data_IF_781857316310
#
_entry.id   IF_781857316310
#
_cell.length_a   1.000
_cell.length_b   1.000
_cell.length_c   1.000
_cell.angle_alpha   90.00
_cell.angle_beta   90.00
_cell.angle_gamma   90.00
#
_symmetry.space_group_name_H-M   'P 1'
#
loop_
_entity.id
_entity.type
_entity.pdbx_description
1 polymer ?
#
# COMPACT_ATOMS: atom_id res chain seq x y z
N UNK A 1 22.10 -61.30 15.37
CA UNK A 1 22.16 -59.87 15.49
C UNK A 1 21.15 -58.88 14.80
N UNK A 2 20.66 -58.49 16.04
CA UNK A 2 19.60 -57.55 15.77
C UNK A 2 19.68 -56.03 15.64
N UNK A 3 19.72 -55.77 14.59
CA UNK A 3 19.91 -54.23 14.08
C UNK A 3 18.75 -53.67 14.60
N UNK A 4 18.45 -53.35 15.95
CA UNK A 4 17.61 -52.34 16.11
C UNK A 4 17.61 -50.61 15.35
N UNK A 5 16.75 -51.15 14.23
CA UNK A 5 16.55 -49.24 13.36
C UNK A 5 15.96 -48.60 14.46
N UNK A 6 16.66 -47.43 14.61
CA UNK A 6 16.35 -46.56 15.74
C UNK A 6 15.38 -45.79 14.53
N UNK A 7 13.81 -45.74 14.67
CA UNK A 7 13.40 -44.93 13.80
C UNK A 7 13.67 -43.66 14.13
N UNK A 8 14.19 -42.89 12.42
CA UNK A 8 13.90 -41.10 12.58
C UNK A 8 13.34 -40.57 12.98
N UNK A 9 12.74 -40.43 14.31
CA UNK A 9 12.01 -39.63 14.92
C UNK A 9 11.38 -38.76 14.06
N UNK A 10 10.15 -38.20 14.06
CA UNK A 10 9.56 -37.10 13.44
C UNK A 10 10.12 -35.83 13.28
N UNK A 11 11.03 -35.66 12.32
CA UNK A 11 11.54 -34.29 12.54
C UNK A 11 10.87 -33.40 12.53
N UNK A 12 10.14 -32.52 13.38
CA UNK A 12 8.85 -31.50 13.03
C UNK A 12 9.61 -30.43 12.28
N UNK A 13 9.15 -30.18 11.93
CA UNK A 13 8.84 -29.08 10.62
C UNK A 13 8.34 -27.80 11.55
N UNK A 14 9.59 -26.78 11.37
CA UNK A 14 9.50 -25.31 12.14
C UNK A 14 9.44 -24.44 11.19
N UNK A 15 8.31 -23.53 11.58
CA UNK A 15 7.93 -23.00 10.57
C UNK A 15 7.77 -21.14 11.19
N UNK A 16 8.53 -20.46 10.32
CA UNK A 16 8.48 -19.19 10.71
C UNK A 16 6.91 -18.47 10.35
N UNK A 17 6.25 -17.93 11.19
CA UNK A 17 5.39 -17.03 11.17
C UNK A 17 5.38 -15.70 11.12
N UNK A 18 5.38 -14.16 10.59
CA UNK A 18 5.77 -12.78 10.87
C UNK A 18 4.39 -12.27 10.69
N UNK A 19 4.31 -12.13 12.08
CA UNK A 19 3.20 -11.06 12.12
C UNK A 19 3.57 -10.01 11.94
N UNK A 20 3.07 -9.21 10.89
CA UNK A 20 2.81 -7.40 10.58
C UNK A 20 1.43 -7.00 11.14
N UNK A 21 2.23 -5.69 11.49
CA UNK A 21 1.01 -4.71 12.11
C UNK A 21 1.19 -3.15 11.81
N UNK A 22 0.50 -2.65 12.19
CA UNK A 22 0.24 -1.22 11.81
C UNK A 22 0.29 -0.46 13.41
N UNK A 23 1.68 0.53 13.79
CA UNK A 23 1.67 1.40 14.95
C UNK A 23 0.73 2.37 15.04
N UNK A 24 0.10 3.04 16.23
CA UNK A 24 -0.13 4.42 16.88
C UNK A 24 0.40 5.48 16.47
N UNK A 25 1.15 5.64 15.91
CA UNK A 25 2.15 6.88 15.61
C UNK A 25 1.31 7.72 14.43
N UNK A 26 1.38 9.19 14.78
CA UNK A 26 0.81 9.81 13.67
C UNK A 26 1.87 10.93 13.88
N UNK A 27 1.44 11.71 12.38
CA UNK A 27 0.82 11.46 11.33
C UNK A 27 0.48 10.72 10.39
N UNK A 28 1.70 9.73 10.35
CA UNK A 28 2.00 8.29 9.71
C UNK A 28 2.26 7.35 10.37
N UNK A 29 1.93 5.68 10.37
CA UNK A 29 1.90 4.68 11.03
C UNK A 29 3.20 3.94 10.44
N UNK A 30 3.92 3.49 11.03
CA UNK A 30 4.78 2.23 11.11
C UNK A 30 4.34 1.17 11.00
N UNK A 31 4.92 0.42 9.88
CA UNK A 31 5.17 -0.95 10.01
C UNK A 31 5.41 -1.84 11.24
N UNK A 32 4.87 -2.83 11.78
CA UNK A 32 5.77 -3.55 12.69
C UNK A 32 5.70 -5.48 12.51
N UNK A 33 7.08 -5.78 12.57
CA UNK A 33 6.64 -7.28 12.75
C UNK A 33 7.22 -7.89 13.82
N UNK A 34 7.24 -8.99 14.32
CA UNK A 34 7.70 -9.98 14.87
C UNK A 34 7.57 -11.35 14.61
N UNK A 35 8.25 -12.35 14.94
CA UNK A 35 8.15 -13.87 14.41
C UNK A 35 7.74 -14.70 15.31
N UNK A 36 6.57 -15.58 14.94
CA UNK A 36 6.70 -16.50 15.79
C UNK A 36 7.02 -17.76 15.12
N UNK A 37 7.13 -18.58 16.06
CA UNK A 37 7.57 -20.33 15.19
C UNK A 37 6.74 -21.08 15.86
N UNK A 38 6.06 -22.17 14.87
CA UNK A 38 5.22 -22.85 15.21
C UNK A 38 6.41 -24.51 14.61
N UNK A 39 5.33 -25.02 14.78
CA UNK A 39 5.63 -26.65 14.73
C UNK A 39 4.75 -27.52 13.36
N UNK A 40 4.51 -27.80 12.45
CA UNK A 40 3.90 -28.47 11.47
C UNK A 40 2.51 -27.28 11.29
N UNK A 41 2.51 -26.61 10.83
CA UNK A 41 1.76 -25.52 10.81
C UNK A 41 1.02 -25.89 9.33
N UNK A 42 0.09 -25.64 8.95
CA UNK A 42 -1.03 -26.05 8.31
C UNK A 42 -0.51 -25.50 6.82
N UNK A 43 -0.32 -23.80 6.85
CA UNK A 43 -0.48 -22.71 6.05
C UNK A 43 -1.56 -22.07 5.66
N UNK A 44 -2.35 -22.35 6.68
CA UNK A 44 -4.01 -22.08 6.57
C UNK A 44 -4.15 -20.96 7.83
N UNK A 45 -4.47 -19.38 7.51
CA UNK A 45 -5.07 -18.28 8.07
C UNK A 45 -5.55 -18.77 9.21
N UNK A 46 -6.98 -19.74 9.08
CA UNK A 46 -7.40 -20.25 10.31
C UNK A 46 -6.72 -21.31 11.42
N UNK A 47 -5.51 -21.41 11.46
CA UNK A 47 -4.64 -21.75 12.00
C UNK A 47 -3.63 -21.12 12.88
N UNK A 48 -3.73 -19.46 12.19
CA UNK A 48 -3.14 -18.82 12.72
C UNK A 48 -3.63 -18.21 14.04
N UNK A 49 -2.79 -18.43 15.36
CA UNK A 49 -3.14 -18.14 16.59
C UNK A 49 -3.71 -16.56 16.80
N UNK A 50 -4.56 -15.71 17.67
CA UNK A 50 -4.24 -14.77 17.68
C UNK A 50 -2.74 -14.64 18.93
N UNK A 51 -1.80 -13.33 19.28
CA UNK A 51 -1.18 -12.84 19.52
C UNK A 51 -1.29 -11.65 20.02
N UNK A 52 -0.39 -11.56 20.79
CA UNK A 52 -0.58 -10.62 22.15
C UNK A 52 1.00 -9.59 21.59
N UNK A 53 1.07 -8.60 21.98
CA UNK A 53 2.45 -7.21 22.36
C UNK A 53 1.91 -6.29 22.74
N UNK A 54 3.29 -5.77 23.51
CA UNK A 54 3.60 -4.12 24.21
C UNK A 54 2.85 -3.33 23.49
N UNK A 55 1.61 -2.87 23.51
CA UNK A 55 1.09 -1.49 22.86
C UNK A 55 1.78 -0.45 23.14
N UNK A 56 2.47 0.29 24.15
CA UNK A 56 2.86 1.00 25.19
C UNK A 56 4.18 1.47 23.73
N UNK A 57 4.62 0.35 23.80
CA UNK A 57 5.97 0.37 22.88
C UNK A 57 6.04 1.03 21.65
N UNK A 58 4.69 0.94 21.10
CA UNK A 58 4.01 1.02 19.74
C UNK A 58 3.06 2.45 19.64
N UNK A 59 3.10 2.88 20.50
CA UNK A 59 1.96 4.26 20.84
C UNK A 59 0.43 3.94 20.79
N UNK A 60 -0.14 2.85 21.50
CA UNK A 60 -1.24 2.01 21.41
C UNK A 60 -1.68 1.62 22.67
N UNK A 61 -1.20 1.89 23.80
CA UNK A 61 -1.50 1.55 25.09
C UNK A 61 -0.68 2.40 26.10
N UNK A 62 -1.12 2.20 27.17
CA UNK A 62 -0.48 3.16 28.52
C UNK A 62 0.24 1.74 29.23
N UNK A 63 1.56 2.13 29.80
CA UNK A 63 2.44 1.10 30.12
C UNK A 63 1.65 0.34 31.64
N UNK A 64 0.69 1.43 32.13
CA UNK A 64 -0.15 0.34 32.96
C UNK A 64 -1.66 -0.90 32.56
N UNK A 65 -1.41 -1.02 31.57
CA UNK A 65 -2.29 -1.97 30.47
C UNK A 65 -1.50 -1.82 29.33
N UNK A 66 -0.90 -2.40 28.99
CA UNK A 66 -0.03 -2.76 27.63
C UNK A 66 -0.15 -3.28 26.64
N UNK A 67 -1.12 -4.13 26.93
CA UNK A 67 -1.41 -5.74 26.20
C UNK A 67 -2.64 -5.25 24.90
N UNK A 68 -1.96 -5.22 23.49
CA UNK A 68 -3.14 -5.42 22.37
C UNK A 68 -2.52 -7.12 21.96
N UNK A 69 -3.88 -7.01 21.21
CA UNK A 69 -4.20 -8.08 20.34
C UNK A 69 -3.54 -8.14 18.67
N UNK A 70 -2.92 -8.50 18.53
CA UNK A 70 -2.66 -9.23 16.64
C UNK A 70 -3.77 -10.03 16.34
N UNK A 71 -4.90 -10.16 15.53
CA UNK A 71 -5.89 -10.87 15.23
C UNK A 71 -5.27 -11.00 13.25
N UNK A 72 -5.17 -12.48 13.01
CA UNK A 72 -4.47 -12.74 11.87
C UNK A 72 -5.66 -11.84 10.80
N UNK A 73 -5.60 -11.46 9.50
CA UNK A 73 -6.52 -11.17 8.60
C UNK A 73 -6.09 -11.75 7.44
N UNK A 74 -4.88 -12.35 6.83
CA UNK A 74 -4.54 -12.46 5.91
C UNK A 74 -3.22 -13.44 5.95
N UNK A 75 -2.91 -14.00 5.28
CA UNK A 75 -1.49 -14.90 5.12
C UNK A 75 -1.16 -15.54 3.64
N UNK A 76 -0.17 -15.16 3.66
CA UNK A 76 0.97 -15.41 2.46
C UNK A 76 2.45 -15.96 2.41
N UNK A 77 2.71 -16.75 1.51
CA UNK A 77 3.82 -17.43 1.41
C UNK A 77 5.09 -16.22 1.67
N UNK A 78 6.29 -16.38 2.75
CA UNK A 78 7.22 -15.20 2.80
C UNK A 78 8.32 -15.75 1.98
N UNK A 79 8.72 -14.92 0.86
CA UNK A 79 9.52 -15.25 -0.19
C UNK A 79 11.19 -15.15 0.09
N UNK A 80 11.25 -14.71 1.41
CA UNK A 80 12.19 -14.28 1.81
C UNK A 80 13.24 -15.15 2.84
N UNK A 81 11.61 -16.29 2.96
CA UNK A 81 12.19 -17.25 4.27
C UNK A 81 11.70 -18.40 3.73
N UNK A 82 12.74 -19.60 3.89
CA UNK A 82 12.65 -21.41 3.58
C UNK A 82 11.27 -21.73 4.72
N UNK A 83 10.10 -22.15 4.22
CA UNK A 83 9.02 -22.68 5.29
C UNK A 83 8.32 -21.24 6.20
N UNK A 84 8.81 -19.99 5.54
CA UNK A 84 8.20 -19.22 6.01
C UNK A 84 6.74 -19.03 5.69
N UNK A 85 5.72 -17.92 6.48
CA UNK A 85 4.68 -17.04 5.89
C UNK A 85 4.45 -15.79 6.63
N UNK A 86 4.21 -15.04 5.49
CA UNK A 86 3.58 -13.48 6.47
C UNK A 86 2.14 -13.24 6.77
N UNK A 87 1.69 -13.01 8.04
CA UNK A 87 0.93 -12.91 8.32
C UNK A 87 0.40 -11.74 8.68
N UNK A 88 -0.54 -11.10 7.91
CA UNK A 88 -1.25 -9.52 8.01
C UNK A 88 -2.13 -9.79 9.42
N UNK A 89 -1.98 -8.84 10.00
CA UNK A 89 -2.51 -8.68 11.35
C UNK A 89 -3.06 -7.28 11.18
N UNK A 90 -4.90 -6.93 12.31
CA UNK A 90 -5.43 -6.30 12.59
C UNK A 90 -5.05 -6.13 14.68
N UNK A 91 -4.94 -4.95 14.70
CA UNK A 91 -5.16 -4.43 16.02
C UNK A 91 -6.02 -4.46 16.42
N UNK A 92 -6.31 -5.10 18.00
CA UNK A 92 -7.38 -5.51 18.95
C UNK A 92 -7.16 -4.68 20.31
N UNK A 93 -8.09 -3.86 20.82
CA UNK A 93 -7.93 -4.09 22.48
C UNK A 93 -8.06 -5.40 22.90
N UNK A 94 -7.60 -5.36 24.61
CA UNK A 94 -7.50 -6.61 25.09
C UNK A 94 -9.02 -7.54 25.13
N UNK A 95 -9.65 -6.66 24.51
CA UNK A 95 -11.38 -7.16 25.24
C UNK A 95 -12.18 -7.60 23.79
N UNK A 96 -11.17 -7.69 22.60
CA UNK A 96 -11.18 -8.41 21.27
C UNK A 96 -12.05 -6.69 20.38
N UNK A 97 -12.17 -5.79 21.11
CA UNK A 97 -12.89 -4.64 20.10
C UNK A 97 -11.19 -4.10 19.32
N UNK A 98 -12.13 -3.71 18.07
CA UNK A 98 -10.84 -2.60 17.47
C UNK A 98 -10.41 -1.81 17.98
N UNK A 99 -8.67 -1.94 17.80
CA UNK A 99 -7.79 -0.58 18.66
C UNK A 99 -8.50 0.64 17.64
N UNK A 100 -8.33 1.76 17.94
CA UNK A 100 -8.26 3.07 17.40
C UNK A 100 -7.68 2.94 16.18
N UNK A 101 -6.72 2.55 16.26
CA UNK A 101 -5.34 2.86 15.31
C UNK A 101 -5.49 1.38 13.93
N UNK A 102 -6.41 0.81 14.35
CA UNK A 102 -7.06 0.21 13.55
C UNK A 102 -7.67 0.33 12.03
N UNK A 103 -6.76 1.40 10.68
CA UNK A 103 -7.34 1.23 9.68
C UNK A 103 -8.04 0.02 8.83
N UNK A 104 -7.92 -0.70 9.07
CA UNK A 104 -8.91 -1.74 8.31
C UNK A 104 -10.63 -2.26 9.17
N UNK A 105 -10.79 -1.83 10.31
CA UNK A 105 -11.99 -1.75 10.85
C UNK A 105 -12.79 -0.92 10.28
N UNK A 106 -12.33 0.26 10.19
CA UNK A 106 -12.92 1.21 9.12
C UNK A 106 -14.07 1.44 7.95
N UNK A 107 -13.83 -0.33 7.06
CA UNK A 107 -14.22 -0.90 6.23
C UNK A 107 -15.28 -1.33 6.88
N UNK A 108 -16.88 -1.21 6.52
CA UNK A 108 -17.67 -1.52 7.58
C UNK A 108 -18.08 -3.12 6.94
N UNK A 109 -18.14 -3.07 5.63
CA UNK A 109 -18.28 -4.87 4.87
C UNK A 109 -16.99 -4.94 4.28
N UNK A 110 -16.66 -6.19 4.34
CA UNK A 110 -15.77 -6.98 3.42
C UNK A 110 -16.74 -6.82 2.07
N UNK A 111 -16.28 -6.01 1.24
CA UNK A 111 -16.69 -5.39 0.12
C UNK A 111 -16.08 -6.10 -0.99
N UNK A 112 -16.20 -7.35 -0.75
CA UNK A 112 -15.49 -7.72 -2.34
C UNK A 112 -16.15 -7.57 -3.50
N UNK A 113 -17.50 -6.48 -3.90
CA UNK A 113 -18.11 -5.78 -4.75
C UNK A 113 -16.99 -5.02 -5.46
N UNK A 114 -16.67 -3.84 -4.62
CA UNK A 114 -15.12 -3.22 -4.68
C UNK A 114 -14.01 -3.81 -5.48
N UNK A 115 -13.85 -3.52 -6.13
CA UNK A 115 -11.87 -3.61 -6.79
C UNK A 115 -11.34 -2.63 -6.91
N UNK A 116 -10.22 -2.58 -6.62
CA UNK A 116 -8.87 -1.43 -6.27
C UNK A 116 -7.62 -1.74 -6.94
N UNK A 117 -7.13 -1.00 -7.97
CA UNK A 117 -6.10 -0.99 -8.16
C UNK A 117 -5.21 0.56 -7.66
N UNK A 118 -4.37 -0.06 -6.90
CA UNK A 118 -3.56 0.85 -6.35
C UNK A 118 -2.08 1.48 -7.14
N UNK A 119 -1.71 2.42 -7.42
CA UNK A 119 -0.29 2.57 -8.00
C UNK A 119 0.38 3.50 -7.03
N UNK A 120 1.17 2.68 -6.36
CA UNK A 120 2.25 2.87 -5.14
C UNK A 120 3.31 3.78 -5.55
N UNK A 121 3.78 5.19 -5.31
CA UNK A 121 5.00 6.03 -5.93
C UNK A 121 5.68 5.96 -4.43
N UNK A 122 6.92 6.00 -4.63
CA UNK A 122 8.01 5.69 -3.66
C UNK A 122 9.08 6.49 -3.94
N UNK A 123 10.10 6.72 -2.89
CA UNK A 123 12.07 7.50 -3.92
C UNK A 123 12.68 6.70 -3.07
N UNK A 124 13.09 5.75 -3.70
CA UNK A 124 14.69 5.13 -3.00
C UNK A 124 15.54 6.00 -2.92
N UNK A 125 15.69 6.03 -1.29
CA UNK A 125 17.07 7.18 -0.29
C UNK A 125 18.02 5.85 -0.38
N UNK A 126 19.41 6.48 -0.54
CA UNK A 126 20.33 6.16 0.01
C UNK A 126 21.05 6.50 1.89
N UNK A 127 21.04 5.44 2.24
CA UNK A 127 21.38 5.42 3.84
C UNK A 127 22.46 6.33 4.53
N UNK A 128 23.35 6.58 3.11
CA UNK A 128 24.94 7.27 3.99
C UNK A 128 24.75 8.75 3.24
N UNK A 129 24.12 9.32 2.13
CA UNK A 129 23.71 10.21 1.41
C UNK A 129 22.93 11.21 2.07
N UNK A 130 21.55 10.63 1.88
CA UNK A 130 20.50 10.54 2.77
C UNK A 130 19.60 11.07 1.29
N UNK A 131 19.92 11.11 -0.05
CA UNK A 131 19.66 11.69 -1.07
C UNK A 131 18.81 10.56 -1.96
N UNK A 132 18.24 10.90 -2.74
CA UNK A 132 17.47 9.67 -3.59
C UNK A 132 18.76 9.35 -4.38
N UNK A 133 18.55 8.20 -5.35
CA UNK A 133 19.30 7.27 -5.99
C UNK A 133 19.51 8.02 -7.31
N UNK A 134 20.51 8.35 -7.46
CA UNK A 134 21.22 9.17 -8.53
C UNK A 134 21.21 10.45 -8.80
N UNK A 135 21.08 10.88 -7.83
CA UNK A 135 21.16 12.27 -7.27
C UNK A 135 22.96 12.31 -7.17
N UNK A 136 23.24 13.18 -7.25
CA UNK A 136 24.92 13.56 -7.36
C UNK A 136 25.29 14.19 -5.73
N UNK A 137 26.14 14.15 -4.88
CA UNK A 137 26.69 14.92 -3.78
C UNK A 137 26.84 16.41 -4.06
N UNK A 138 26.10 17.39 -3.34
CA UNK A 138 26.15 18.63 -3.33
C UNK A 138 25.48 19.26 -4.56
N UNK A 139 24.52 18.76 -5.07
CA UNK A 139 23.84 19.12 -6.43
C UNK A 139 22.48 18.16 -6.73
N UNK A 140 22.02 18.72 -7.80
CA UNK A 140 20.95 18.42 -8.51
C UNK A 140 21.52 17.38 -9.37
N UNK A 141 20.30 15.75 -10.00
CA UNK A 141 20.85 15.34 -11.07
C UNK A 141 20.23 16.18 -12.32
N UNK A 142 20.08 15.81 -13.75
CA UNK A 142 19.09 16.54 -14.85
C UNK A 142 17.68 16.69 -14.59
N UNK A 143 17.33 17.58 -15.13
CA UNK A 143 15.53 17.75 -14.76
C UNK A 143 14.95 16.67 -14.99
N UNK A 144 13.58 16.57 -14.42
CA UNK A 144 12.84 15.32 -14.38
C UNK A 144 12.32 15.54 -15.76
N UNK A 145 12.04 14.45 -15.95
CA UNK A 145 11.26 13.92 -16.98
C UNK A 145 12.32 12.95 -17.78
N UNK A 146 13.23 12.91 -17.74
CA UNK A 146 14.38 12.21 -18.11
C UNK A 146 14.14 10.40 -18.06
N UNK A 147 14.02 10.60 -16.52
CA UNK A 147 13.87 9.60 -15.93
C UNK A 147 12.50 8.67 -16.25
N UNK A 148 11.51 8.84 -16.42
CA UNK A 148 10.22 8.39 -16.61
C UNK A 148 10.47 7.00 -17.60
N UNK A 149 9.78 6.24 -17.33
CA UNK A 149 10.08 4.68 -18.13
C UNK A 149 11.47 4.43 -18.53
N UNK A 150 12.22 4.90 -18.19
CA UNK A 150 13.86 5.16 -18.61
C UNK A 150 14.63 3.77 -18.67
N UNK A 151 15.89 3.51 -19.91
CA UNK A 151 16.62 2.51 -19.71
C UNK A 151 17.93 2.68 -20.06
N UNK A 152 18.62 2.20 -19.04
CA UNK A 152 20.23 2.38 -19.23
C UNK A 152 20.81 3.10 -18.34
N UNK A 153 22.31 3.15 -17.81
CA UNK A 153 22.72 2.95 -16.38
C UNK A 153 22.55 4.94 -16.39
N UNK A 154 22.37 5.46 -17.47
CA UNK A 154 22.58 7.36 -17.26
C UNK A 154 21.64 7.91 -16.60
N UNK A 155 19.96 7.37 -16.73
CA UNK A 155 19.07 7.59 -16.08
C UNK A 155 18.19 6.76 -15.29
N UNK A 156 18.57 5.85 -15.54
CA UNK A 156 17.78 4.48 -14.32
C UNK A 156 18.98 4.37 -13.32
N UNK A 157 18.51 4.00 -11.84
CA UNK A 157 18.69 3.94 -11.01
C UNK A 157 17.72 3.18 -9.85
N UNK A 158 18.38 2.22 -9.38
CA UNK A 158 17.81 0.82 -8.09
C UNK A 158 16.84 0.10 -9.47
N UNK A 159 16.66 -0.24 -10.85
CA UNK A 159 16.08 -1.07 -11.21
C UNK A 159 16.37 -2.42 -10.43
N UNK A 160 17.51 -3.34 -10.31
CA UNK A 160 17.70 -4.29 -9.86
C UNK A 160 17.06 -4.54 -8.53
N UNK A 161 17.25 -3.80 -7.45
CA UNK A 161 16.23 -3.64 -6.56
C UNK A 161 14.94 -3.60 -6.61
N UNK A 162 14.08 -2.80 -7.62
CA UNK A 162 12.99 -2.50 -7.91
C UNK A 162 12.14 -3.86 -8.06
N UNK A 163 13.35 -4.93 -9.56
CA UNK A 163 12.55 -6.01 -10.14
C UNK A 163 12.54 -6.99 -9.11
N UNK A 164 13.80 -6.83 -8.08
CA UNK A 164 13.47 -8.02 -6.70
C UNK A 164 12.47 -7.92 -6.00
N UNK A 165 12.26 -6.68 -5.82
CA UNK A 165 10.61 -6.27 -5.00
C UNK A 165 9.72 -7.45 -5.99
N UNK A 166 9.35 -6.90 -7.04
CA UNK A 166 8.64 -6.96 -7.89
C UNK A 166 8.56 -9.16 -7.83
N UNK A 167 9.68 -9.55 -8.13
CA UNK A 167 9.59 -11.00 -7.62
C UNK A 167 9.19 -11.58 -6.68
N UNK A 168 9.75 -10.66 -5.50
CA UNK A 168 8.76 -11.05 -3.85
C UNK A 168 7.53 -10.88 -3.57
N UNK A 169 7.35 -9.71 -4.28
CA UNK A 169 5.67 -9.69 -4.96
C UNK A 169 4.93 -10.99 -4.96
N UNK A 170 5.59 -11.37 -6.22
CA UNK A 170 4.86 -12.37 -7.18
C UNK A 170 4.85 -13.48 -6.59
N UNK A 171 6.42 -14.09 -5.63
CA UNK A 171 6.33 -15.10 -4.56
C UNK A 171 5.75 -15.35 -3.59
N UNK A 172 5.22 -14.22 -3.22
CA UNK A 172 3.95 -14.04 -2.36
C UNK A 172 2.58 -14.56 -2.47
N UNK A 173 2.51 -14.49 -4.15
CA UNK A 173 1.01 -14.39 -4.51
C UNK A 173 0.41 -13.11 -4.57
N UNK A 174 0.80 -12.45 -4.24
CA UNK A 174 0.29 -11.09 -4.27
C UNK A 174 0.29 -10.43 -5.68
N UNK A 175 -1.25 -9.92 -6.10
CA UNK A 175 -1.60 -9.17 -7.44
C UNK A 175 -1.25 -8.23 -8.27
N UNK A 176 0.10 -8.52 -8.59
CA UNK A 176 1.46 -7.73 -8.27
C UNK A 176 1.13 -7.47 -10.19
N UNK A 177 0.97 -6.37 -10.63
CA UNK A 177 0.41 -5.61 -11.99
C UNK A 177 1.77 -5.19 -12.75
N UNK A 178 2.60 -4.52 -12.21
CA UNK A 178 3.68 -3.90 -12.82
C UNK A 178 4.66 -2.68 -12.18
N UNK A 179 5.64 -2.20 -12.46
CA UNK A 179 6.55 -1.66 -12.09
C UNK A 179 6.68 -0.45 -13.10
N UNK A 180 6.90 0.66 -12.74
CA UNK A 180 7.94 1.83 -13.87
C UNK A 180 8.70 2.72 -12.87
N UNK A 181 9.80 3.08 -13.28
CA UNK A 181 10.64 4.19 -13.57
C UNK A 181 10.01 5.48 -13.35
N UNK A 182 9.54 6.45 -12.13
CA UNK A 182 8.77 7.65 -12.25
C UNK A 182 9.49 9.33 -12.73
N UNK A 183 8.43 10.37 -12.90
CA UNK A 183 9.35 11.20 -13.11
C UNK A 183 10.56 11.74 -12.90
N UNK A 184 10.65 11.88 -11.51
CA UNK A 184 11.71 12.54 -10.41
C UNK A 184 13.03 11.14 -10.76
N UNK A 185 13.58 11.55 -10.41
CA UNK A 185 15.31 10.64 -10.08
C UNK A 185 15.34 9.95 -9.21
N UNK A 186 15.39 8.55 -8.87
CA UNK A 186 14.96 7.81 -7.70
C UNK A 186 13.69 7.35 -7.63
N UNK A 187 12.88 8.02 -8.28
CA UNK A 187 11.12 7.97 -7.87
C UNK A 187 11.20 6.75 -9.18
N UNK A 188 10.19 5.57 -7.83
CA UNK A 188 9.93 4.63 -8.69
C UNK A 188 8.01 4.05 -8.52
N UNK A 189 7.60 3.37 -9.44
CA UNK A 189 6.16 3.34 -9.06
C UNK A 189 5.94 1.87 -8.93
N UNK A 190 5.32 0.88 -8.09
CA UNK A 190 5.04 -0.53 -8.48
C UNK A 190 2.85 -0.72 -8.58
N UNK A 191 2.06 -1.19 -9.13
CA UNK A 191 1.15 -1.26 -9.48
C UNK A 191 0.50 -2.70 -8.83
N UNK A 192 -0.29 -2.74 -8.01
CA UNK A 192 -1.18 -4.19 -7.80
C UNK A 192 -2.98 -3.88 -8.20
N UNK A 193 -3.41 -4.93 -7.98
CA UNK A 193 -4.81 -5.17 -8.03
C UNK A 193 -5.42 -6.10 -7.25
N UNK A 194 -6.37 -5.98 -6.54
CA UNK A 194 -6.90 -6.73 -5.62
C UNK A 194 -8.74 -6.67 -5.83
N UNK A 195 -9.41 -7.62 -5.66
CA UNK A 195 -11.01 -7.59 -5.14
C UNK A 195 -11.07 -7.92 -3.60
N UNK A 196 -11.96 -6.58 -3.43
CA UNK A 196 -12.45 -6.31 -2.01
C UNK A 196 -11.32 -5.42 -1.41
N UNK A 197 -12.15 -4.83 -0.51
CA UNK A 197 -11.18 -3.24 -0.45
C UNK A 197 -10.50 -3.71 0.91
N UNK A 198 -10.45 -4.71 1.61
CA UNK A 198 -10.00 -5.01 2.95
C UNK A 198 -8.68 -6.24 2.52
N UNK A 199 -8.94 -6.67 1.50
CA UNK A 199 -8.02 -7.42 0.72
C UNK A 199 -6.99 -6.66 -0.01
N UNK A 200 -7.66 -5.49 -0.58
CA UNK A 200 -6.61 -4.35 -1.23
C UNK A 200 -5.55 -3.61 -0.34
N UNK A 201 -6.31 -3.26 0.84
CA UNK A 201 -5.57 -3.20 1.90
C UNK A 201 -4.05 -3.80 2.42
N UNK A 202 -4.98 -5.13 2.57
CA UNK A 202 -3.46 -6.45 3.35
C UNK A 202 -2.70 -6.51 2.26
N UNK A 203 -3.01 -6.63 0.92
CA UNK A 203 -2.00 -6.63 -0.11
C UNK A 203 -1.09 -5.88 0.03
N UNK A 204 -2.09 -4.54 -0.28
CA UNK A 204 -0.73 -3.78 -0.43
C UNK A 204 0.20 -3.54 0.97
N UNK A 205 -0.23 -3.26 2.23
CA UNK A 205 0.85 -3.32 3.36
C UNK A 205 1.87 -4.65 3.32
N UNK A 206 1.42 -5.60 2.76
CA UNK A 206 2.37 -6.86 2.58
C UNK A 206 3.56 -6.56 1.24
N UNK A 207 3.16 -5.64 0.07
CA UNK A 207 4.06 -5.72 -0.53
C UNK A 207 4.90 -4.37 -0.06
N UNK A 208 4.34 -3.22 0.90
CA UNK A 208 5.45 -2.59 0.91
C UNK A 208 6.23 -2.80 2.25
N UNK A 209 5.76 -3.56 3.08
CA UNK A 209 6.79 -4.54 4.21
C UNK A 209 7.38 -5.26 3.15
N UNK A 210 7.85 -5.77 1.99
CA UNK A 210 8.64 -6.96 1.42
C UNK A 210 9.39 -5.49 0.64
N UNK A 211 9.30 -4.50 0.05
CA UNK A 211 9.73 -3.40 0.04
C UNK A 211 11.14 -2.78 0.80
N UNK A 212 9.81 -2.43 2.08
CA UNK A 212 11.10 -1.63 3.33
C UNK A 212 11.99 -3.06 3.81
N UNK A 213 11.53 -4.03 3.73
CA UNK A 213 12.62 -5.53 4.43
C UNK A 213 13.55 -5.51 3.07
N UNK A 214 13.48 -5.51 2.07
CA UNK A 214 14.59 -5.83 0.74
C UNK A 214 15.42 -4.51 1.23
N UNK A 215 15.44 -3.29 1.79
CA UNK A 215 15.97 -2.12 1.99
C UNK A 215 17.21 -2.93 2.57
N UNK A 216 17.04 -3.49 4.38
CA UNK A 216 18.25 -3.90 5.06
C UNK A 216 19.36 -4.78 4.15
N UNK A 217 18.69 -5.42 3.05
CA UNK A 217 20.38 -5.70 2.31
C UNK A 217 21.02 -4.95 1.46
N UNK A 218 20.55 -3.40 1.02
CA UNK A 218 21.23 -2.92 -0.30
C UNK A 218 21.31 -1.37 0.42
N UNK A 219 21.57 -1.32 1.87
CA UNK A 219 21.95 0.02 2.42
C UNK A 219 21.06 1.35 1.31
N UNK A 220 19.84 1.00 1.50
CA UNK A 220 18.90 2.11 1.34
C UNK A 220 17.71 2.24 2.06
N UNK A 221 16.76 3.04 1.90
CA UNK A 221 15.35 3.07 2.94
C UNK A 221 14.26 3.74 1.81
N UNK A 222 12.94 3.67 2.29
CA UNK A 222 12.24 4.15 1.01
C UNK A 222 11.60 5.11 2.14
N UNK A 223 11.47 6.25 0.90
CA UNK A 223 10.22 7.13 1.82
C UNK A 223 9.21 7.56 0.83
N UNK A 224 8.20 7.46 1.77
CA UNK A 224 6.90 7.46 1.31
C UNK A 224 5.75 8.69 1.80
N UNK A 225 7.36 9.92 2.32
CA UNK A 225 7.05 11.34 1.62
C UNK A 225 6.26 12.01 0.44
N UNK A 226 4.75 12.64 0.54
CA UNK A 226 4.45 13.14 -0.55
C UNK A 226 5.29 14.30 -1.49
N UNK A 227 6.00 14.95 -0.56
CA UNK A 227 6.98 15.87 -1.20
C UNK A 227 8.41 15.71 -0.65
N UNK A 228 9.49 14.71 -0.96
CA UNK A 228 10.35 14.37 -0.18
C UNK A 228 11.18 15.29 -0.83
N UNK A 229 11.19 16.04 -1.93
CA UNK A 229 12.27 16.94 -2.72
C UNK A 229 11.24 18.20 -2.65
N UNK A 230 12.06 19.34 -2.36
CA UNK A 230 11.24 20.59 -2.58
C UNK A 230 11.90 21.31 -3.80
N UNK A 231 11.18 21.91 -4.43
CA UNK A 231 11.07 22.91 -5.64
C UNK A 231 10.33 22.08 -6.98
N UNK A 232 10.69 22.33 -8.04
CA UNK A 232 10.32 21.80 -9.10
C UNK A 232 10.29 20.27 -9.37
N UNK A 233 10.17 19.55 -8.79
CA UNK A 233 9.80 18.17 -8.75
C UNK A 233 8.67 17.34 -8.00
N UNK A 234 8.09 16.56 -8.46
CA UNK A 234 7.06 15.74 -8.90
C UNK A 234 7.04 15.52 -7.43
N UNK A 235 5.79 15.22 -6.57
CA UNK A 235 5.51 14.43 -5.69
C UNK A 235 5.38 13.10 -5.57
N UNK A 236 5.28 12.04 -4.47
CA UNK A 236 4.74 11.18 -4.40
C UNK A 236 3.23 10.59 -4.57
N UNK A 237 2.56 9.80 -5.21
CA UNK A 237 1.00 9.83 -4.85
C UNK A 237 0.57 8.17 -4.55
N UNK A 238 -0.19 7.42 -4.12
CA UNK A 238 -1.21 6.25 -4.64
C UNK A 238 -2.54 6.73 -4.68
N UNK A 239 -2.57 6.21 -6.37
CA UNK A 239 -3.82 6.51 -7.22
C UNK A 239 -4.44 5.70 -6.90
N UNK A 240 -5.58 5.40 -6.84
CA UNK A 240 -6.43 4.64 -6.60
C UNK A 240 -7.76 4.29 -7.49
N UNK A 241 -7.11 3.56 -8.64
CA UNK A 241 -8.47 2.85 -9.54
C UNK A 241 -9.25 1.93 -8.74
N UNK A 242 -10.76 2.52 -8.65
CA UNK A 242 -11.70 1.82 -8.15
C UNK A 242 -12.80 1.52 -9.61
N UNK A 243 -13.90 0.29 -8.77
CA UNK A 243 -14.87 0.16 -9.40
C UNK A 243 -16.01 -0.77 -8.50
N UNK A 244 -17.40 -0.41 -8.73
CA UNK A 244 -18.17 -1.93 -8.10
C UNK A 244 -18.94 -2.48 -9.39
N UNK A 245 -19.67 -2.92 -9.03
CA UNK A 245 -20.74 -3.47 -10.18
C UNK A 245 -21.44 -2.57 -10.69
N UNK A 246 -22.08 -1.65 -10.49
CA UNK A 246 -22.32 -0.58 -10.91
C UNK A 246 -21.53 0.39 -12.27
N UNK A 247 -20.47 0.66 -11.61
CA UNK A 247 -19.55 1.63 -12.71
C UNK A 247 -19.02 0.28 -13.68
N UNK A 248 -18.62 -1.03 -13.49
CA UNK A 248 -18.39 -2.03 -14.23
C UNK A 248 -19.52 -2.41 -14.85
N UNK A 249 -21.01 -2.74 -15.34
CA UNK A 249 -22.03 -3.08 -15.55
C UNK A 249 -22.78 -2.14 -16.08
N UNK A 250 -22.98 -1.34 -15.63
CA UNK A 250 -24.36 -0.46 -15.84
C UNK A 250 -24.48 0.14 -17.36
N UNK A 251 -23.54 0.81 -18.16
CA UNK A 251 -23.53 1.34 -19.50
C UNK A 251 -23.80 2.98 -19.19
N UNK A 252 -24.00 3.67 -17.68
CA UNK A 252 -24.46 4.73 -17.51
C UNK A 252 -23.57 6.00 -17.26
N UNK A 253 -23.76 6.56 -18.12
CA UNK A 253 -22.56 7.82 -18.34
C UNK A 253 -23.07 8.66 -16.88
N UNK A 254 -24.14 8.56 -16.79
CA UNK A 254 -24.83 9.50 -15.19
C UNK A 254 -24.49 8.74 -14.00
N UNK A 255 -24.41 7.43 -14.11
CA UNK A 255 -23.52 7.01 -12.73
C UNK A 255 -22.24 7.61 -12.40
N UNK A 256 -21.15 7.91 -13.24
CA UNK A 256 -20.21 8.31 -12.90
C UNK A 256 -19.88 9.69 -12.74
N UNK A 257 -20.77 10.50 -13.48
CA UNK A 257 -20.91 11.63 -12.89
C UNK A 257 -21.47 11.96 -12.04
N UNK A 258 -22.33 11.32 -11.32
CA UNK A 258 -22.78 11.16 -10.00
C UNK A 258 -21.96 10.97 -8.97
N UNK A 259 -20.76 9.77 -8.73
CA UNK A 259 -19.71 9.69 -8.22
C UNK A 259 -18.60 10.64 -8.08
N UNK A 260 -18.75 11.25 -9.07
CA UNK A 260 -17.25 12.33 -9.19
C UNK A 260 -17.93 13.50 -8.36
N UNK A 261 -19.37 13.94 -8.84
CA UNK A 261 -20.08 14.76 -8.00
C UNK A 261 -19.73 14.65 -6.36
N UNK A 262 -20.56 13.61 -6.18
CA UNK A 262 -20.19 12.79 -4.47
C UNK A 262 -18.52 13.05 -3.74
N UNK A 263 -17.93 12.50 -4.76
CA UNK A 263 -16.44 13.13 -4.53
C UNK A 263 -15.96 14.89 -4.05
N UNK A 264 -16.52 15.70 -4.76
CA UNK A 264 -16.31 16.97 -4.98
C UNK A 264 -17.21 17.27 -3.82
N UNK A 265 -18.21 16.69 -3.14
CA UNK A 265 -18.82 17.10 -2.09
C UNK A 265 -18.06 16.74 -1.24
N UNK A 266 -17.64 15.85 -0.92
CA UNK A 266 -16.64 15.23 0.21
C UNK A 266 -15.26 15.31 0.21
N UNK A 267 -14.66 16.53 -0.36
CA UNK A 267 -12.99 16.90 -0.28
C UNK A 267 -12.59 17.09 0.99
N UNK A 268 -13.30 17.66 2.07
CA UNK A 268 -12.74 17.29 3.40
C UNK A 268 -12.21 16.08 3.74
N UNK A 269 -13.47 15.27 3.75
CA UNK A 269 -13.53 13.52 4.59
C UNK A 269 -12.25 12.85 3.55
N UNK A 270 -12.56 13.46 2.81
CA UNK A 270 -11.03 12.36 1.60
C UNK A 270 -9.50 12.62 2.03
N UNK A 271 -9.30 13.93 2.37
CA UNK A 271 -8.39 14.80 2.79
C UNK A 271 -7.78 14.28 4.05
N UNK A 272 -8.81 14.54 5.16
CA UNK A 272 -8.51 13.81 6.31
C UNK A 272 -7.88 12.44 6.32
N UNK A 273 -7.72 11.73 5.84
CA UNK A 273 -7.71 10.25 5.23
C UNK A 273 -6.36 9.89 3.85
N UNK A 274 -6.41 11.00 3.22
CA UNK A 274 -5.70 10.32 2.18
C UNK A 274 -4.47 10.45 2.24
N UNK A 275 -3.78 10.94 3.62
CA UNK A 275 -2.15 10.84 3.99
C UNK A 275 -1.45 12.17 4.57
N UNK A 276 -0.62 12.54 5.13
CA UNK A 276 -0.07 13.36 5.76
C UNK A 276 0.53 14.64 4.90
N UNK A 277 0.84 15.69 5.59
CA UNK A 277 1.57 16.41 4.20
C UNK A 277 1.52 16.68 2.79
N UNK A 278 -0.72 16.11 2.16
CA UNK A 278 -0.77 16.13 0.99
C UNK A 278 -0.82 17.63 0.45
N UNK A 279 -0.81 18.33 1.24
CA UNK A 279 -0.80 19.80 0.74
C UNK A 279 0.08 20.05 0.03
N UNK A 280 1.79 19.52 0.31
CA UNK A 280 3.06 19.62 -0.50
C UNK A 280 2.53 18.96 -2.12
N UNK A 281 2.13 17.95 -2.11
CA UNK A 281 1.70 17.35 -3.52
C UNK A 281 0.80 18.22 -4.22
N UNK A 282 -0.49 18.29 -3.28
CA UNK A 282 -1.51 18.59 -4.66
C UNK A 282 -1.62 20.20 -4.27
N UNK A 283 -0.69 20.90 -5.70
CA UNK A 283 -0.73 22.43 -5.88
C UNK A 283 -1.28 23.01 -6.74
N UNK A 284 -2.00 21.65 -7.64
CA UNK A 284 -2.11 22.42 -9.01
C UNK A 284 -1.26 22.35 -9.87
N UNK A 285 0.21 22.15 -10.07
CA UNK A 285 1.06 21.52 -10.84
C UNK A 285 1.51 20.21 -10.68
N UNK A 286 2.43 19.92 -11.57
CA UNK A 286 3.10 18.38 -11.70
C UNK A 286 2.12 17.35 -11.75
N UNK A 287 0.90 17.69 -12.72
CA UNK A 287 -0.06 16.57 -12.79
C UNK A 287 -0.59 16.17 -11.39
N UNK A 288 -1.09 17.17 -10.70
CA UNK A 288 -2.41 17.88 -9.73
C UNK A 288 -3.40 18.52 -9.68
N UNK A 289 -4.16 18.46 -9.02
CA UNK A 289 -4.81 19.21 -8.86
C UNK A 289 -5.17 19.79 -7.50
N UNK A 290 -4.99 21.50 -7.22
CA UNK A 290 -5.04 21.81 -5.87
C UNK A 290 -5.49 21.36 -4.72
N UNK A 291 -4.91 21.30 -3.69
CA UNK A 291 -5.96 20.43 -2.33
C UNK A 291 -7.47 21.00 -2.21
N UNK A 292 -7.45 22.17 -2.04
CA UNK A 292 -8.78 23.17 -2.06
C UNK A 292 -9.66 23.26 -3.00
N UNK A 293 -9.27 22.44 -4.59
CA UNK A 293 -10.20 22.14 -5.25
C UNK A 293 -10.66 20.92 -5.76
N UNK A 294 -11.80 21.00 -6.66
CA UNK A 294 -12.02 19.27 -7.19
C UNK A 294 -12.05 19.61 -8.67
N UNK A 295 -11.85 18.84 -9.59
CA UNK A 295 -12.43 18.45 -11.01
C UNK A 295 -11.95 16.75 -11.16
N UNK A 296 -12.60 16.56 -12.18
CA UNK A 296 -12.74 15.34 -13.06
C UNK A 296 -13.07 15.52 -14.74
N UNK A 297 -12.37 14.65 -15.45
CA UNK A 297 -12.62 14.79 -16.75
C UNK A 297 -11.89 13.25 -17.44
N UNK A 298 -12.43 13.39 -18.53
CA UNK A 298 -11.92 11.83 -19.16
C UNK A 298 -10.58 11.94 -19.70
N UNK A 299 -9.78 11.14 -19.33
CA UNK A 299 -8.00 11.62 -19.92
C UNK A 299 -7.41 12.77 -19.19
N UNK A 300 -7.96 13.39 -18.10
CA UNK A 300 -7.50 14.17 -17.42
C UNK A 300 -6.22 13.69 -16.57
N UNK A 301 -5.56 14.08 -16.83
CA UNK A 301 -4.27 13.58 -15.35
C UNK A 301 -4.08 15.47 -14.62
N UNK A 302 -4.70 16.13 -14.88
CA UNK A 302 -4.79 17.28 -13.69
C UNK A 302 -5.60 17.18 -12.96
N UNK A 303 -6.83 16.76 -13.14
CA UNK A 303 -8.04 16.19 -12.38
C UNK A 303 -7.75 15.88 -11.04
N UNK A 304 -8.50 16.17 -10.02
CA UNK A 304 -8.64 15.05 -8.96
C UNK A 304 -8.94 13.95 -9.06
N UNK A 305 -10.36 13.44 -9.95
CA UNK A 305 -10.30 11.93 -10.33
C UNK A 305 -10.72 12.29 -11.72
N UNK A 306 -9.91 11.27 -12.38
CA UNK A 306 -9.46 10.47 -13.69
C UNK A 306 -10.55 9.88 -14.24
N UNK A 307 -11.47 9.60 -14.99
CA UNK A 307 -12.17 8.89 -16.07
C UNK A 307 -11.18 8.23 -17.46
N UNK A 308 -10.71 6.94 -17.21
CA UNK A 308 -9.97 6.56 -18.12
C UNK A 308 -11.01 6.55 -19.57
N UNK A 309 -10.24 6.93 -20.35
CA UNK A 309 -10.73 6.59 -22.01
C UNK A 309 -11.10 5.32 -21.74
N UNK A 310 -11.06 4.21 -21.75
CA UNK A 310 -10.90 3.00 -21.60
C UNK A 310 -12.89 2.50 -21.29
N UNK A 311 -13.11 3.54 -19.77
CA UNK A 311 -14.06 3.44 -19.81
C UNK A 311 -15.38 4.32 -20.37
N UNK A 312 -14.83 4.95 -20.71
CA UNK A 312 -15.68 5.25 -22.08
C UNK A 312 -16.13 4.79 -23.21
N UNK A 313 -14.99 4.32 -23.60
CA UNK A 313 -14.92 3.21 -25.25
C UNK A 313 -15.43 1.89 -25.18
N UNK A 314 -15.75 1.83 -23.60
CA UNK A 314 -16.47 0.32 -23.40
C UNK A 314 -17.71 0.63 -22.96
N UNK A 315 -18.38 2.00 -23.41
CA UNK A 315 -19.79 2.19 -23.39
C UNK A 315 -20.02 2.53 -21.64
N UNK A 316 -19.69 3.39 -21.29
CA UNK A 316 -19.50 3.93 -19.67
C UNK A 316 -19.16 2.22 -18.77
N UNK A 317 -18.18 1.61 -18.76
CA UNK A 317 -18.10 0.48 -18.13
C UNK A 317 -16.69 0.41 -17.33
N UNK A 318 -16.49 0.40 -16.47
CA UNK A 318 -14.87 0.42 -16.09
C UNK A 318 -14.60 1.12 -14.06
N UNK A 319 -13.92 1.34 -14.68
CA UNK A 319 -13.77 2.27 -13.44
C UNK A 319 -13.38 3.34 -13.29
N UNK A 320 -12.79 4.35 -12.21
CA UNK A 320 -12.93 5.96 -11.92
C UNK A 320 -10.99 5.71 -11.40
N UNK A 321 -10.63 6.71 -11.60
CA UNK A 321 -9.32 7.11 -10.88
C UNK A 321 -8.72 8.14 -9.84
N UNK A 322 -8.90 8.03 -8.71
CA UNK A 322 -8.72 9.40 -7.71
C UNK A 322 -7.01 9.21 -7.37
N UNK A 323 -6.77 10.02 -8.21
CA UNK A 323 -5.44 10.88 -8.03
C UNK A 323 -4.72 11.73 -6.79
N UNK A 324 -5.56 11.60 -6.10
CA UNK A 324 -5.60 12.99 -4.46
C UNK A 324 -4.95 12.10 -3.50
N UNK A 325 -5.25 10.78 -3.28
CA UNK A 325 -4.20 10.03 -1.81
C UNK A 325 -2.53 10.16 -2.19
N UNK A 326 -1.90 10.87 -0.80
CA UNK A 326 -0.81 10.95 -1.35
C UNK A 326 0.12 9.22 -1.11
N UNK A 327 1.43 9.32 -1.11
CA UNK A 327 2.69 7.48 -1.19
C UNK A 327 2.23 7.08 0.44
N UNK A 328 2.05 8.18 1.59
CA UNK A 328 2.18 7.68 2.68
C UNK A 328 0.37 7.37 3.31
N UNK A 329 -0.28 7.46 2.65
CA UNK A 329 -1.85 6.86 3.05
C UNK A 329 -2.02 5.58 3.43
N UNK A 330 -2.40 5.71 4.03
CA UNK A 330 -3.28 4.28 4.70
C UNK A 330 -4.00 3.69 3.65
N UNK A 331 -4.11 3.06 2.84
CA UNK A 331 -4.79 1.68 2.04
C UNK A 331 -5.94 1.35 2.31
N UNK A 332 -6.32 1.34 3.74
CA UNK A 332 -7.71 0.87 4.62
C UNK A 332 -8.63 2.21 4.60
N UNK A 333 -8.17 3.30 4.80
CA UNK A 333 -8.41 4.22 5.42
C UNK A 333 -9.19 4.83 3.98
N UNK A 334 -8.19 5.12 2.95
CA UNK A 334 -8.44 5.54 1.68
C UNK A 334 -9.49 5.10 0.98
N UNK A 335 -9.74 3.30 1.32
CA UNK A 335 -10.36 2.72 0.69
C UNK A 335 -12.06 2.58 1.22
N UNK A 336 -11.96 2.47 2.40
CA UNK A 336 -13.27 3.06 3.62
C UNK A 336 -13.99 4.14 3.33
N UNK A 337 -13.39 5.66 2.46
CA UNK A 337 -13.70 6.45 2.18
C UNK A 337 -14.22 6.48 0.65
N UNK A 338 -13.82 6.16 -0.05
CA UNK A 338 -14.19 5.83 -1.30
C UNK A 338 -15.33 4.77 -1.46
N UNK A 339 -15.00 4.33 -0.95
CA UNK A 339 -16.37 2.45 -0.96
C UNK A 339 -17.54 3.72 -0.41
N UNK A 340 -17.09 4.30 0.69
CA UNK A 340 -18.68 5.42 1.60
C UNK A 340 -19.04 6.18 0.73
N UNK A 341 -18.57 6.91 0.11
CA UNK A 341 -18.78 8.45 -0.76
C UNK A 341 -19.11 7.44 -2.41
N UNK A 342 -18.97 6.71 -2.90
CA UNK A 342 -19.45 5.68 -3.96
C UNK A 342 -21.00 5.46 -3.45
N UNK A 343 -20.78 4.46 -2.48
CA UNK A 343 -22.14 3.91 -2.25
C UNK A 343 -23.27 5.22 -2.00
N UNK A 344 -22.83 6.07 -1.61
CA UNK A 344 -24.00 6.96 -1.27
C UNK A 344 -23.86 8.07 -2.30
N UNK A 345 -23.93 7.53 -3.42
CA UNK A 345 -23.62 8.54 -4.92
C UNK A 345 -24.55 7.85 -5.30
N UNK A 346 -25.99 7.21 -5.03
CA UNK A 346 -26.68 6.14 -6.21
C UNK A 346 -27.62 6.49 -5.28
#
# INVERSE_FOLDING_TARGET
DSSTSRGLGDVYKRQKLEYIWLDGYSPTQNMRSKTMVRNNFSGKLEDCPIWNFDGSSTKQAEGGSSDCLLKPVAIFPDPMRDDGYLVMTEVLNPDSTPHESNGRATIDDDDNDFWFGFEQEYFIMDVETQLPLGFPLGGYPGPQGLYYCSVGGKNTHGRAFVEEHADLCIAAGINFEGINQEVACGQWEFQLFAKGAKNAGDELWVARYLLDRLTENYGYYIEYHPKPIKGDWNGSGMHANFSDTKLRESGDEAIFHNVCKAFGENIKRHMDVYGAHNELRLTGLHETQSIDQFSYGVSDRGASIRIPITTVEDGWKGRLEDRRPASNGDPYKIASAIVTTTKSSY
#
